data_IF_128862584499
#
_entry.id   IF_128862584499
#
_cell.length_a   1.000
_cell.length_b   1.000
_cell.length_c   1.000
_cell.angle_alpha   90.00
_cell.angle_beta   90.00
_cell.angle_gamma   90.00
#
_symmetry.space_group_name_H-M   'P 1'
#
loop_
_entity.id
_entity.type
_entity.pdbx_description
1 polymer ?
#
# COMPACT_ATOMS: atom_id res chain seq x y z
N UNK A 1 -1.13 -15.21 6.82
CA UNK A 1 -1.26 -16.38 5.51
C UNK A 1 -2.32 -15.97 4.76
N UNK A 2 -3.94 -15.80 4.75
CA UNK A 2 -4.88 -15.74 3.89
C UNK A 2 -4.95 -14.35 4.39
N UNK A 3 -5.45 -13.63 5.42
CA UNK A 3 -5.96 -12.37 6.14
C UNK A 3 -6.14 -11.20 4.62
N UNK A 4 -5.14 -11.45 4.07
CA UNK A 4 -5.18 -10.05 2.91
C UNK A 4 -4.92 -11.16 1.27
N UNK A 5 -5.57 -11.83 1.22
CA UNK A 5 -5.89 -12.78 -0.12
C UNK A 5 -7.34 -12.60 -0.65
N UNK A 6 -7.51 -11.96 -1.26
CA UNK A 6 -9.18 -11.65 -2.21
C UNK A 6 -9.57 -12.36 -2.38
N UNK A 7 -9.02 -13.47 -3.21
CA UNK A 7 -9.37 -14.69 -3.82
C UNK A 7 -10.00 -15.51 -2.97
N UNK A 8 -9.62 -15.75 -1.40
CA UNK A 8 -9.58 -16.50 -0.74
C UNK A 8 -11.29 -16.03 0.19
N UNK A 9 -10.78 -14.82 0.68
CA UNK A 9 -12.38 -14.18 0.98
C UNK A 9 -13.71 -14.22 0.44
N UNK A 10 -13.35 -14.05 -1.23
CA UNK A 10 -14.18 -14.18 -2.06
C UNK A 10 -14.42 -16.10 -1.96
N UNK A 11 -14.04 -16.92 -2.40
CA UNK A 11 -14.28 -18.22 -2.14
C UNK A 11 -14.76 -18.76 -0.98
N UNK A 12 -14.44 -17.67 0.70
CA UNK A 12 -15.50 -18.10 1.65
C UNK A 12 -16.78 -17.81 1.14
N UNK A 13 -16.89 -16.89 0.74
CA UNK A 13 -18.26 -15.87 0.77
C UNK A 13 -18.92 -16.57 -0.02
N UNK A 14 -18.47 -16.98 -1.49
CA UNK A 14 -18.91 -18.07 -2.33
C UNK A 14 -20.04 -18.78 -1.92
N UNK A 15 -19.09 -19.91 -0.75
CA UNK A 15 -18.94 -21.19 -0.10
C UNK A 15 -20.50 -20.46 1.15
N UNK A 16 -21.58 -19.35 1.13
CA UNK A 16 -22.18 -19.17 1.94
C UNK A 16 -21.59 -18.92 3.52
N UNK A 17 -20.24 -19.09 3.87
CA UNK A 17 -19.38 -18.63 5.26
C UNK A 17 -18.66 -17.48 5.23
N UNK A 18 -19.53 -17.08 6.30
CA UNK A 18 -18.86 -15.42 6.40
C UNK A 18 -17.39 -15.64 6.94
N UNK A 19 -17.18 -14.84 5.67
CA UNK A 19 -15.28 -14.05 5.94
C UNK A 19 -15.27 -12.89 7.15
N UNK A 20 -14.46 -13.01 8.50
CA UNK A 20 -14.79 -12.34 9.36
C UNK A 20 -13.50 -11.05 8.72
N UNK A 21 -13.75 -9.83 8.10
CA UNK A 21 -12.55 -9.47 7.47
C UNK A 21 -13.28 -8.45 6.92
N UNK A 22 -12.31 -7.61 6.36
CA UNK A 22 -12.97 -6.76 4.83
C UNK A 22 -13.40 -7.18 3.80
N UNK A 23 -14.26 -6.80 3.02
CA UNK A 23 -14.84 -7.22 1.54
C UNK A 23 -13.32 -7.82 0.86
N UNK A 24 -13.46 -9.04 -0.10
CA UNK A 24 -13.15 -8.75 -0.96
C UNK A 24 -12.62 -7.41 -1.96
N UNK A 25 -13.17 -7.29 -2.36
CA UNK A 25 -12.93 -5.68 -3.17
C UNK A 25 -12.10 -5.06 -2.22
N UNK A 26 -12.45 -4.41 -1.05
CA UNK A 26 -11.18 -3.81 0.02
C UNK A 26 -9.96 -4.55 -0.27
N UNK A 27 -9.86 -5.46 0.04
CA UNK A 27 -8.63 -6.34 0.18
C UNK A 27 -7.96 -6.46 -0.92
N UNK A 28 -8.67 -6.60 -2.35
CA UNK A 28 -7.89 -6.38 -3.09
C UNK A 28 -7.67 -4.50 -3.73
N UNK A 29 -8.17 -3.86 -3.43
CA UNK A 29 -7.82 -2.22 -3.50
C UNK A 29 -6.55 -2.15 -2.53
N UNK A 30 -6.59 -2.33 -1.18
CA UNK A 30 -5.72 -1.69 -0.29
C UNK A 30 -4.62 -2.99 -0.40
N UNK A 31 -4.48 -4.26 -1.14
CA UNK A 31 -3.23 -4.81 -1.44
C UNK A 31 -2.50 -4.15 -2.05
N UNK A 32 -2.85 -2.85 -2.88
CA UNK A 32 -1.27 -2.91 -4.20
C UNK A 32 -1.87 -1.11 -3.23
N UNK A 33 -0.36 -1.04 -3.43
CA UNK A 33 0.00 0.52 -2.85
C UNK A 33 -0.28 1.68 -3.40
N UNK A 34 -0.35 1.52 -4.86
CA UNK A 34 -0.63 2.17 -5.64
C UNK A 34 -2.61 2.81 -5.88
N UNK A 35 -2.87 1.55 -5.65
CA UNK A 35 -4.79 1.31 -6.04
C UNK A 35 -4.68 2.24 -4.53
N UNK A 36 -4.57 1.68 -3.52
CA UNK A 36 -4.34 2.02 -2.39
C UNK A 36 -4.65 4.04 -2.41
N UNK A 37 -3.48 4.19 -2.80
CA UNK A 37 -3.34 5.44 -2.97
C UNK A 37 -4.36 5.92 -3.61
N UNK A 38 -4.38 5.75 -5.26
CA UNK A 38 -5.66 6.30 -5.80
C UNK A 38 -6.86 6.28 -4.93
N UNK A 39 -7.00 5.45 -4.17
CA UNK A 39 -8.69 5.46 -3.68
C UNK A 39 -8.32 6.09 -2.73
N UNK A 40 -7.83 6.29 -2.15
CA UNK A 40 -7.89 7.55 -0.97
C UNK A 40 -7.46 8.63 -1.01
N UNK A 41 -6.92 9.58 -2.85
CA UNK A 41 -6.66 10.30 -3.10
C UNK A 41 -7.85 11.51 -3.37
N UNK A 42 -8.99 10.75 -3.68
CA UNK A 42 -10.66 11.40 -3.94
C UNK A 42 -11.12 11.85 -2.33
N UNK A 43 -10.09 11.29 -1.22
CA UNK A 43 -10.49 11.88 0.25
C UNK A 43 -9.54 12.93 0.34
N UNK A 44 -9.45 14.10 1.32
CA UNK A 44 -9.06 15.08 1.28
C UNK A 44 -8.13 14.46 2.75
N UNK A 45 -7.27 13.29 2.77
CA UNK A 45 -6.38 12.84 3.41
C UNK A 45 -5.07 13.27 3.62
N UNK A 46 -4.17 13.89 4.06
CA UNK A 46 -3.41 14.07 4.26
C UNK A 46 -2.24 13.05 4.16
N UNK A 47 -0.98 13.17 2.74
CA UNK A 47 -0.14 12.10 2.36
C UNK A 47 1.27 12.24 3.02
N UNK A 48 1.52 11.41 3.76
CA UNK A 48 3.24 11.88 4.41
C UNK A 48 4.27 12.03 2.35
N UNK A 49 5.01 13.51 2.67
CA UNK A 49 5.55 13.51 1.68
C UNK A 49 6.92 12.52 0.91
N UNK A 50 6.72 12.03 0.03
CA UNK A 50 7.59 11.29 -0.49
C UNK A 50 7.49 10.85 -1.99
N UNK A 51 8.07 10.02 -2.49
CA UNK A 51 8.24 9.72 -3.76
C UNK A 51 7.06 8.23 -3.75
N UNK A 52 6.08 8.13 -5.32
CA UNK A 52 5.39 7.35 -5.71
C UNK A 52 6.32 6.23 -6.78
N UNK A 53 7.32 6.43 -6.97
CA UNK A 53 8.33 5.48 -7.59
C UNK A 53 9.90 5.46 -6.91
N UNK A 54 10.17 3.89 -7.62
CA UNK A 54 11.09 3.38 -7.09
C UNK A 54 12.31 4.09 -7.54
N UNK A 55 12.83 4.08 -6.37
CA UNK A 55 14.44 4.95 -6.71
C UNK A 55 15.74 4.07 -7.15
N UNK A 56 16.25 3.91 -8.25
CA UNK A 56 17.29 2.87 -8.64
C UNK A 56 18.88 3.98 -8.13
N UNK A 57 18.68 5.19 -7.57
CA UNK A 57 20.13 6.05 -8.46
C UNK A 57 19.89 7.00 -7.03
N UNK A 58 21.30 5.93 -6.15
CA UNK A 58 21.63 7.02 -5.14
C UNK A 58 22.04 8.13 -5.38
N UNK A 59 22.67 9.08 -6.10
CA UNK A 59 22.34 10.50 -6.25
C UNK A 59 21.41 11.21 -6.10
N UNK A 60 19.70 10.65 -6.80
CA UNK A 60 18.66 10.97 -7.25
C UNK A 60 18.15 10.96 -5.61
N UNK A 61 18.60 9.49 -5.41
CA UNK A 61 17.84 9.61 -3.28
C UNK A 61 18.53 10.91 -2.61
N UNK A 62 19.93 11.06 -2.56
CA UNK A 62 20.31 12.09 -1.84
C UNK A 62 19.82 13.41 -2.22
N UNK A 63 19.25 13.86 -3.18
CA UNK A 63 19.06 15.21 -3.62
C UNK A 63 17.35 14.68 -3.02
N UNK A 64 16.37 14.21 -3.50
CA UNK A 64 15.19 14.67 -2.46
C UNK A 64 15.73 13.84 -0.99
N UNK A 65 16.70 13.02 -0.79
CA UNK A 65 16.36 13.35 1.11
C UNK A 65 16.69 14.83 1.89
N UNK A 66 17.08 15.54 0.72
CA UNK A 66 17.63 17.19 1.29
C UNK A 66 16.60 18.29 1.05
N UNK A 67 15.62 18.01 0.06
CA UNK A 67 14.43 17.89 -0.37
C UNK A 67 13.32 17.79 0.78
N UNK A 68 12.78 16.69 1.11
CA UNK A 68 12.25 16.42 2.18
C UNK A 68 12.57 17.29 4.17
N UNK A 69 14.01 16.81 3.83
CA UNK A 69 14.32 16.86 5.26
C UNK A 69 14.72 15.47 6.08
N UNK A 70 15.31 15.80 6.90
CA UNK A 70 16.37 14.40 7.77
C UNK A 70 14.92 14.70 8.96
N UNK A 71 15.21 13.92 9.50
CA UNK A 71 15.15 12.25 9.56
C UNK A 71 14.18 12.10 8.32
N UNK A 72 14.79 10.68 7.26
CA UNK A 72 13.91 9.83 6.68
C UNK A 72 13.57 9.02 6.47
N UNK A 73 12.67 8.42 6.30
CA UNK A 73 12.69 6.53 6.32
C UNK A 73 12.44 6.03 4.99
N UNK A 74 13.78 4.75 4.40
CA UNK A 74 13.45 4.17 3.26
C UNK A 74 12.72 2.67 3.87
N UNK A 75 11.89 2.70 2.48
CA UNK A 75 11.31 1.56 2.72
C UNK A 75 11.28 0.75 1.15
N UNK A 76 11.17 -0.75 1.36
CA UNK A 76 11.32 -1.68 0.19
C UNK A 76 9.83 -1.63 -0.32
N UNK A 77 9.59 -1.37 -1.77
CA UNK A 77 8.52 -1.49 -2.60
C UNK A 77 7.65 -2.23 -2.31
N UNK A 78 7.89 -3.60 -1.82
CA UNK A 78 7.30 -4.62 -1.98
C UNK A 78 7.36 -5.15 -0.58
N UNK A 79 8.46 -4.36 0.37
CA UNK A 79 8.26 -4.87 1.92
C UNK A 79 6.50 -5.25 2.57
N UNK A 80 6.34 -6.47 3.19
CA UNK A 80 5.10 -6.67 4.00
C UNK A 80 5.61 -7.16 5.28
N UNK A 81 5.22 -6.88 6.35
CA UNK A 81 5.88 -6.94 8.10
C UNK A 81 6.70 -5.73 8.57
N UNK A 82 6.96 -5.15 8.15
CA UNK A 82 8.03 -4.19 8.81
C UNK A 82 8.03 -3.15 7.71
#
# INVERSE_FOLDING_TARGET
FLSENASFARAVEDAGITFIGPSPFSIEIMGSKLAAKAAVREYDIPMVPGLDEAIKDIDKAKAIAREVGFPILIKASAGGGG
#
